data_IF_975274972194
#
_entry.id   IF_975274972194
#
_cell.length_a   1.000
_cell.length_b   1.000
_cell.length_c   1.000
_cell.angle_alpha   90.00
_cell.angle_beta   90.00
_cell.angle_gamma   90.00
#
_symmetry.space_group_name_H-M   'P 1'
#
loop_
_entity.id
_entity.type
_entity.pdbx_description
1 polymer ?
#
# COMPACT_ATOMS: atom_id res chain seq x y z
N UNK A 1 -1.69 13.72 4.07
CA UNK A 1 -2.29 13.62 2.65
C UNK A 1 -3.97 13.52 2.80
N UNK A 2 -4.59 13.49 1.68
CA UNK A 2 -5.69 13.38 1.64
C UNK A 2 -6.24 11.95 0.78
N UNK A 3 -6.97 11.36 0.96
CA UNK A 3 -7.69 9.87 0.65
C UNK A 3 -8.96 9.40 0.97
N UNK A 4 -9.46 8.80 -0.14
CA UNK A 4 -10.39 8.26 0.10
C UNK A 4 -10.68 6.56 0.89
N UNK A 5 -11.86 6.59 1.85
CA UNK A 5 -11.94 5.78 2.35
C UNK A 5 -13.30 5.47 1.57
N UNK A 6 -13.04 4.06 1.23
CA UNK A 6 -14.36 3.54 0.49
C UNK A 6 -14.10 2.49 0.93
N UNK A 7 -16.34 2.20 1.58
CA UNK A 7 -16.89 0.70 1.90
C UNK A 7 -17.24 0.25 0.94
N UNK A 8 -16.55 -1.21 0.72
CA UNK A 8 -17.15 -2.04 -0.36
C UNK A 8 -18.24 -3.28 0.60
N UNK A 9 -19.20 -3.39 -0.10
CA UNK A 9 -19.77 -4.86 0.33
C UNK A 9 -19.14 -5.75 -0.32
N UNK A 10 -18.57 -6.95 0.03
CA UNK A 10 -18.48 -7.90 -0.08
C UNK A 10 -19.74 -9.63 0.40
N UNK A 11 -19.25 -10.28 -0.26
CA UNK A 11 -19.72 -11.49 0.56
C UNK A 11 -19.83 -11.44 1.48
N UNK A 12 -18.97 -11.31 2.35
CA UNK A 12 -18.27 -11.73 3.71
C UNK A 12 -18.79 -10.54 4.93
N UNK A 13 -19.33 -9.49 3.76
CA UNK A 13 -19.41 -8.29 4.85
C UNK A 13 -19.50 -7.08 4.49
N UNK A 14 -18.95 -6.16 5.00
CA UNK A 14 -18.62 -4.82 4.45
C UNK A 14 -16.41 -4.58 4.49
N UNK A 15 -16.46 -3.82 3.97
CA UNK A 15 -14.79 -3.88 3.89
C UNK A 15 -14.21 -2.84 3.61
N UNK A 16 -13.97 -2.15 4.37
CA UNK A 16 -13.31 0.01 4.52
C UNK A 16 -11.87 -0.62 3.37
N UNK A 17 -11.62 0.27 2.64
CA UNK A 17 -10.24 0.62 1.76
C UNK A 17 -9.73 1.69 1.34
N UNK A 18 -8.75 2.02 2.41
CA UNK A 18 -8.03 3.29 1.73
C UNK A 18 -7.46 3.31 0.37
N UNK A 19 -7.82 4.40 -0.41
CA UNK A 19 -7.08 4.84 -1.90
C UNK A 19 -6.50 6.04 -1.81
N UNK A 20 -6.54 6.23 -2.85
CA UNK A 20 -5.73 7.46 -3.29
C UNK A 20 -7.11 8.42 -4.43
N UNK A 21 -7.41 9.48 -3.95
CA UNK A 21 -8.29 10.64 -4.81
C UNK A 21 -7.96 10.74 -5.90
N UNK A 22 -6.63 10.40 -6.37
CA UNK A 22 -6.07 10.53 -7.51
C UNK A 22 -5.37 9.19 -8.67
N UNK A 23 -5.97 8.16 -8.58
CA UNK A 23 -4.99 6.81 -8.72
C UNK A 23 -3.81 6.70 -9.57
N UNK A 24 -2.82 6.55 -9.19
CA UNK A 24 -1.35 6.37 -9.67
C UNK A 24 -0.73 5.34 -9.41
N UNK A 25 -0.31 4.84 -10.65
CA UNK A 25 0.43 3.38 -10.51
C UNK A 25 2.09 3.46 -9.86
N UNK A 26 2.57 4.67 -9.46
CA UNK A 26 3.70 4.66 -8.56
C UNK A 26 3.25 5.11 -7.32
N UNK A 27 2.28 5.10 -6.95
CA UNK A 27 2.40 5.35 -5.34
C UNK A 27 0.99 4.45 -4.39
N UNK A 28 1.52 4.10 -3.42
CA UNK A 28 0.45 3.00 -2.81
C UNK A 28 0.66 3.18 -1.22
N UNK A 29 -0.89 2.89 -0.71
CA UNK A 29 -1.12 2.59 0.39
C UNK A 29 -0.58 1.21 1.13
N UNK A 30 0.44 1.07 1.78
CA UNK A 30 0.87 -0.23 1.99
C UNK A 30 -0.19 -0.38 3.84
N UNK A 31 -0.41 -1.32 3.91
CA UNK A 31 -1.20 -2.47 4.87
C UNK A 31 -0.05 -3.07 5.73
N UNK A 32 -0.32 -2.54 7.09
CA UNK A 32 0.75 -3.25 8.04
C UNK A 32 -0.56 -3.78 8.80
N UNK A 33 -0.73 -5.73 8.60
CA UNK A 33 -1.79 -6.53 9.61
C UNK A 33 -2.98 -6.04 9.14
N UNK A 34 -3.20 -5.64 8.12
CA UNK A 34 -4.01 -4.99 7.50
C UNK A 34 -5.06 -3.68 8.04
N UNK A 35 -4.48 -2.88 8.23
CA UNK A 35 -4.49 -1.93 8.97
C UNK A 35 -3.65 -0.89 7.81
N UNK A 36 -4.04 -0.08 7.31
CA UNK A 36 -3.39 1.63 6.54
C UNK A 36 -2.40 1.86 7.59
N UNK A 37 -0.82 1.64 6.90
CA UNK A 37 -0.15 1.78 7.83
C UNK A 37 0.78 2.80 7.44
N UNK A 38 1.54 2.66 5.63
CA UNK A 38 2.27 3.55 5.50
C UNK A 38 1.99 4.04 3.57
N UNK A 39 2.25 5.00 3.24
CA UNK A 39 2.02 5.71 2.12
C UNK A 39 3.60 5.80 1.59
N UNK A 40 3.28 5.13 0.15
CA UNK A 40 4.59 5.00 -1.13
C UNK A 40 4.63 5.77 -1.96
N UNK A 41 5.55 7.12 -2.62
CA UNK A 41 5.44 7.19 -4.05
C UNK A 41 6.87 7.28 -4.21
N UNK A 42 6.84 6.54 -5.90
CA UNK A 42 8.21 5.69 -5.69
C UNK A 42 8.80 6.66 -7.07
N UNK A 43 8.59 7.86 -7.28
CA UNK A 43 8.84 9.25 -7.66
C UNK A 43 9.11 10.30 -6.89
N UNK A 44 8.85 9.98 -5.78
CA UNK A 44 9.40 11.44 -4.62
C UNK A 44 10.34 10.86 -3.50
N UNK A 45 11.48 11.00 -4.51
CA UNK A 45 13.21 10.84 -4.17
C UNK A 45 13.53 11.60 -3.53
N UNK A 46 12.65 12.59 -2.85
CA UNK A 46 13.37 13.18 -1.27
C UNK A 46 13.36 12.62 -0.19
N UNK A 47 12.64 11.59 -0.26
CA UNK A 47 12.45 10.34 1.00
C UNK A 47 13.59 8.96 0.53
N UNK A 48 14.11 8.84 1.39
CA UNK A 48 15.09 8.04 0.75
C UNK A 48 14.33 6.27 0.55
N UNK A 49 13.65 6.18 1.94
CA UNK A 49 12.54 5.02 1.88
C UNK A 49 11.78 4.95 0.02
N UNK A 50 11.60 5.74 -0.18
CA UNK A 50 10.86 6.07 -1.41
C UNK A 50 11.56 5.94 -2.59
N UNK A 51 13.05 6.31 -2.89
CA UNK A 51 13.95 5.93 -3.27
C UNK A 51 14.61 4.60 -3.31
N UNK A 52 14.55 4.00 -2.12
CA UNK A 52 15.21 2.49 -1.53
C UNK A 52 13.67 1.56 -2.85
N UNK A 53 12.49 1.84 -2.20
CA UNK A 53 11.33 1.24 -2.93
C UNK A 53 11.23 1.84 -4.29
N UNK A 54 11.46 2.80 -5.20
CA UNK A 54 11.72 3.02 -6.34
C UNK A 54 12.67 1.74 -7.04
N UNK A 55 13.79 1.23 -6.42
CA UNK A 55 14.69 0.56 -6.89
C UNK A 55 13.85 -0.87 -6.93
N UNK A 56 13.78 -1.43 -5.75
CA UNK A 56 13.47 -2.52 -5.71
C UNK A 56 12.23 -2.77 -6.28
N UNK A 57 11.62 -2.00 -6.81
CA UNK A 57 9.81 -2.22 -7.66
C UNK A 57 10.25 -1.62 -9.19
N UNK A 58 10.22 -0.54 -9.48
CA UNK A 58 10.69 -0.03 -10.60
C UNK A 58 11.88 -0.50 -11.29
N UNK A 59 13.00 -0.35 -10.67
CA UNK A 59 14.32 -0.65 -11.29
C UNK A 59 14.50 -1.99 -11.81
N UNK A 60 14.11 -2.71 -10.51
CA UNK A 60 14.84 -4.26 -10.68
C UNK A 60 13.44 -4.59 -11.44
N UNK A 61 12.34 -4.16 -11.35
CA UNK A 61 11.49 -4.79 -12.44
C UNK A 61 10.61 -5.93 -12.15
N UNK A 62 10.56 -5.16 -10.18
CA UNK A 62 9.78 -6.51 -9.58
C UNK A 62 8.40 -6.26 -9.62
N UNK A 63 7.35 -6.80 -9.52
CA UNK A 63 6.07 -7.09 -8.53
C UNK A 63 6.14 -6.04 -7.11
N UNK A 64 5.46 -4.90 -6.68
CA UNK A 64 5.07 -4.96 -5.39
C UNK A 64 4.82 -6.13 -4.52
N UNK A 65 4.23 -6.83 -5.05
CA UNK A 65 3.27 -7.98 -3.93
C UNK A 65 4.52 -9.01 -3.92
N UNK A 66 5.92 -8.91 -4.70
CA UNK A 66 7.21 -9.78 -4.10
C UNK A 66 7.97 -8.99 -3.57
N UNK A 67 8.24 -7.65 -3.96
CA UNK A 67 9.23 -6.97 -3.04
C UNK A 67 8.30 -7.32 -1.47
N UNK A 68 7.24 -6.56 -0.84
CA UNK A 68 6.31 -6.73 -0.06
C UNK A 68 6.65 -8.31 1.19
N UNK A 69 6.51 -9.13 -0.04
CA UNK A 69 6.53 -10.63 0.47
C UNK A 69 8.67 -11.03 0.90
N UNK A 70 9.41 -10.21 0.58
CA UNK A 70 10.80 -10.36 0.79
C UNK A 70 11.00 -9.51 2.03
N UNK A 71 10.28 -8.16 1.84
CA UNK A 71 10.45 -7.52 3.37
C UNK A 71 9.97 -8.20 4.34
N UNK A 72 8.69 -8.68 4.60
CA UNK A 72 7.85 -9.91 5.42
C UNK A 72 8.52 -10.90 5.82
N UNK A 73 9.37 -11.42 5.19
CA UNK A 73 10.00 -12.64 5.37
C UNK A 73 11.37 -12.29 6.13
N UNK A 74 12.24 -11.06 5.73
CA UNK A 74 13.38 -10.50 6.26
C UNK A 74 13.17 -10.00 7.68
N UNK A 75 11.55 -9.64 7.89
CA UNK A 75 11.38 -8.67 8.85
C UNK A 75 10.65 -8.79 10.00
N UNK A 76 10.03 -10.25 9.72
CA UNK A 76 8.98 -10.52 10.68
C UNK A 76 7.45 -10.03 10.47
N UNK A 77 7.11 -9.03 9.56
CA UNK A 77 5.77 -8.48 9.12
C UNK A 77 4.92 -8.43 8.44
N UNK A 78 4.16 -8.40 8.63
CA UNK A 78 3.26 -8.29 7.38
C UNK A 78 2.43 -7.25 6.54
N UNK A 79 2.64 -6.74 5.97
CA UNK A 79 2.85 -5.77 4.76
C UNK A 79 1.99 -5.95 3.62
N UNK A 80 1.22 -5.87 2.96
CA UNK A 80 0.37 -5.94 1.61
C UNK A 80 -0.33 -4.63 1.08
N UNK A 81 -0.75 -5.04 0.22
CA UNK A 81 -1.74 -3.96 -0.63
C UNK A 81 -2.91 -4.04 -0.38
N UNK A 82 -3.75 -3.12 -0.07
CA UNK A 82 -5.24 -3.61 -0.43
C UNK A 82 -5.79 -4.64 -1.18
N UNK A 83 -6.16 -5.64 -0.27
CA UNK A 83 -6.91 -6.97 -0.87
C UNK A 83 -8.50 -6.68 -0.86
N UNK A 84 -8.85 -6.51 -1.96
CA UNK A 84 -10.07 -6.88 -1.92
C UNK A 84 -10.85 -7.99 -3.13
N UNK A 85 -11.40 -8.88 -2.41
CA UNK A 85 -11.69 -10.08 -2.40
C UNK A 85 -12.56 -9.81 -4.75
N UNK A 86 -11.60 -10.78 -5.11
CA UNK A 86 -12.24 -10.69 -6.91
C UNK A 86 -13.22 -11.38 -6.83
N UNK A 87 -13.73 -12.13 -5.81
CA UNK A 87 -14.44 -13.06 -6.19
C UNK A 87 -16.51 -12.38 -5.89
N UNK A 88 -17.17 -12.18 -6.96
CA UNK A 88 -18.63 -11.70 -7.10
C UNK A 88 -18.76 -9.91 -6.59
N UNK A 89 -19.77 -9.56 -6.55
CA UNK A 89 -20.56 -8.49 -7.19
C UNK A 89 -19.68 -7.31 -5.64
N UNK A 90 -18.81 -6.81 -6.28
CA UNK A 90 -18.01 -5.33 -5.70
C UNK A 90 -19.14 -3.96 -5.91
N UNK A 91 -19.74 -3.66 -4.65
CA UNK A 91 -20.84 -2.66 -4.14
C UNK A 91 -20.37 -1.77 -3.92
N UNK A 92 -19.69 -0.28 -4.24
CA UNK A 92 -19.30 0.83 -3.28
C UNK A 92 -20.38 0.93 -2.63
N UNK A 93 -20.96 0.83 -1.03
CA UNK A 93 -21.63 1.61 -0.34
C UNK A 93 -21.40 2.71 0.11
N UNK A 94 -20.56 3.36 0.70
CA UNK A 94 -19.91 5.06 1.04
C UNK A 94 -18.05 4.96 0.46
N UNK A 95 -18.11 6.44 -0.18
CA UNK A 95 -17.11 6.73 -0.05
C UNK A 95 -16.82 7.87 0.90
N UNK A 96 -15.97 8.10 1.18
CA UNK A 96 -15.59 9.42 2.03
C UNK A 96 -14.05 10.39 1.68
N UNK A 97 -14.21 11.36 1.83
CA UNK A 97 -12.18 12.14 1.85
C UNK A 97 -12.25 11.98 3.08
N UNK A 98 -10.66 11.33 3.56
CA UNK A 98 -10.16 11.44 5.12
C UNK A 98 -9.03 11.49 4.42
N UNK A 99 -8.49 12.93 5.43
CA UNK A 99 -7.18 13.26 6.44
C UNK A 99 -6.21 12.23 6.59
N UNK A 100 -5.37 11.70 6.32
CA UNK A 100 -4.63 10.83 7.34
C UNK A 100 -3.23 10.85 6.63
N UNK A 101 -2.49 10.78 8.04
CA UNK A 101 -0.75 10.90 7.68
C UNK A 101 -0.24 9.23 8.16
N UNK A 102 0.07 9.07 6.63
CA UNK A 102 0.99 7.68 6.76
C UNK A 102 2.42 8.08 6.60
N UNK A 103 2.76 7.29 7.01
CA UNK A 103 4.51 7.29 7.02
C UNK A 103 4.78 6.86 6.27
N UNK A 104 6.05 7.16 5.48
CA UNK A 104 7.12 6.06 4.49
C UNK A 104 7.04 4.60 5.31
N UNK A 105 7.68 4.10 4.72
CA UNK A 105 7.87 2.39 5.33
C UNK A 105 9.40 2.47 5.70
N UNK A 106 9.41 2.03 6.95
CA UNK A 106 10.72 2.33 7.80
C UNK A 106 12.08 1.61 6.57
N UNK A 107 13.07 2.75 6.90
CA UNK A 107 13.98 2.38 5.95
C UNK A 107 15.25 1.03 5.99
N UNK A 108 15.48 0.82 7.49
CA UNK A 108 15.53 -0.95 8.12
C UNK A 108 15.28 -1.58 7.34
N UNK A 109 13.93 -1.89 7.21
CA UNK A 109 13.06 -2.69 6.32
C UNK A 109 13.43 -3.25 4.64
N UNK A 110 13.87 -1.83 4.80
CA UNK A 110 14.51 -1.39 2.99
C UNK A 110 15.66 -2.33 2.93
N UNK A 111 16.82 -1.44 3.43
CA UNK A 111 18.36 -1.89 3.62
C UNK A 111 18.80 -3.22 3.17
N UNK A 112 17.92 -4.46 4.05
CA UNK A 112 18.48 -5.98 3.49
C UNK A 112 17.77 -6.36 2.43
N UNK A 113 16.95 -5.44 1.68
CA UNK A 113 16.24 -5.86 0.52
C UNK A 113 16.97 -5.50 -0.65
N UNK A 114 17.62 -4.36 -0.71
CA UNK A 114 18.74 -4.41 -1.50
C UNK A 114 19.70 -5.41 -2.24
#
# INVERSE_FOLDING_TARGET
MTFLAITYRTFSGTKEVIELKEPKNTQWVIYKDNIPAYFVDFFDLEKESNAMMNSLVLCAKRPLQEVLELINKKNNVNLSVPLISRLGLKKIVRSEVREMNLEPIPEEWLSYSM
#
